data_IF_415180008131
#
_entry.id   IF_415180008131
#
_cell.length_a   1.000
_cell.length_b   1.000
_cell.length_c   1.000
_cell.angle_alpha   90.00
_cell.angle_beta   90.00
_cell.angle_gamma   90.00
#
_symmetry.space_group_name_H-M   'P 1'
#
loop_
_entity.id
_entity.type
_entity.pdbx_description
1 polymer ?
#
# COMPACT_ATOMS: atom_id res chain seq x y z
N UNK A 1 3.49 -19.01 -1.73
CA UNK A 1 3.30 -18.01 -2.71
C UNK A 1 3.26 -16.93 -2.16
N UNK A 2 3.50 -15.85 -2.18
CA UNK A 2 3.50 -14.21 -1.58
C UNK A 2 2.60 -13.07 -2.37
N UNK A 3 1.53 -12.95 -2.37
CA UNK A 3 0.86 -11.75 -2.66
C UNK A 3 1.02 -10.68 -2.42
N UNK A 4 1.40 -9.69 -3.48
CA UNK A 4 1.47 -8.25 -3.25
C UNK A 4 0.32 -7.55 -4.09
N UNK A 5 -0.08 -6.53 -2.91
CA UNK A 5 -1.21 -5.47 -3.69
C UNK A 5 -1.04 -4.40 -3.88
N UNK A 6 -1.18 -4.09 -5.65
CA UNK A 6 -0.95 -2.88 -6.65
C UNK A 6 -1.99 -2.25 -5.87
N UNK A 7 -1.39 -0.94 -5.65
CA UNK A 7 -3.05 0.31 -5.24
C UNK A 7 -2.73 0.95 -6.22
N UNK A 8 -3.77 1.08 -6.99
CA UNK A 8 -3.80 2.29 -8.00
C UNK A 8 -4.61 3.56 -7.13
N UNK A 9 -3.93 4.70 -6.97
CA UNK A 9 -3.78 5.77 -6.30
C UNK A 9 -3.27 6.41 -7.40
N UNK A 10 -3.94 7.96 -7.37
CA UNK A 10 -3.90 9.36 -8.07
C UNK A 10 -3.00 8.78 -9.41
N UNK A 11 -3.46 7.87 -10.52
CA UNK A 11 -2.73 7.93 -11.38
C UNK A 11 -1.46 6.64 -11.58
N UNK A 12 -0.88 5.90 -10.30
CA UNK A 12 -0.19 5.62 -9.94
C UNK A 12 -0.36 4.04 -9.36
N UNK A 13 0.98 2.87 -9.48
CA UNK A 13 0.28 1.81 -8.88
C UNK A 13 1.39 1.67 -7.49
N UNK A 14 1.10 1.75 -6.64
CA UNK A 14 1.48 1.75 -5.51
C UNK A 14 1.75 0.29 -4.86
N UNK A 15 3.31 0.02 -3.92
CA UNK A 15 3.09 -1.13 -3.22
C UNK A 15 4.16 -0.81 -2.09
N UNK A 16 3.99 -1.72 -0.99
CA UNK A 16 5.42 -2.32 -0.41
C UNK A 16 5.59 -3.36 0.12
N UNK A 17 6.87 -4.10 -0.04
CA UNK A 17 7.07 -4.88 0.19
C UNK A 17 9.03 -5.13 0.20
N UNK A 18 9.27 -5.78 1.23
CA UNK A 18 10.52 -5.84 1.79
C UNK A 18 10.86 -7.28 0.95
N UNK A 19 11.90 -7.13 0.11
CA UNK A 19 12.59 -8.43 -0.93
C UNK A 19 14.02 -9.01 -0.62
N UNK A 20 13.87 -9.84 0.18
CA UNK A 20 14.88 -10.80 0.96
C UNK A 20 16.10 -11.45 -0.12
N UNK A 21 15.51 -10.74 -1.80
CA UNK A 21 16.41 -11.31 -3.26
C UNK A 21 17.03 -10.09 -3.57
N UNK A 22 18.19 -9.60 -3.06
CA UNK A 22 18.52 -8.66 -3.64
C UNK A 22 18.90 -7.99 -5.22
N UNK A 23 18.32 -9.09 -6.07
CA UNK A 23 18.47 -8.61 -7.64
C UNK A 23 17.13 -8.34 -8.37
N UNK A 24 15.60 -8.62 -7.13
CA UNK A 24 14.62 -8.69 -7.89
C UNK A 24 15.08 -6.35 -6.92
N UNK A 25 14.89 -6.24 -6.30
CA UNK A 25 15.28 -5.36 -5.60
C UNK A 25 15.70 -4.44 -6.53
N UNK A 26 16.93 -4.63 -7.05
CA UNK A 26 17.88 -3.69 -7.89
C UNK A 26 16.80 -3.94 -8.98
N UNK A 27 16.41 -4.77 -9.31
CA UNK A 27 15.28 -4.04 -11.12
C UNK A 27 14.47 -3.84 -11.05
N UNK A 28 13.71 -3.46 -9.50
CA UNK A 28 13.13 -2.19 -9.26
C UNK A 28 12.82 -0.80 -8.97
N UNK A 29 14.49 -0.75 -8.44
CA UNK A 29 14.89 0.16 -7.64
C UNK A 29 14.84 1.88 -8.38
N UNK A 30 14.29 2.05 -9.44
CA UNK A 30 14.09 2.83 -10.40
C UNK A 30 12.61 3.66 -9.43
N UNK A 31 11.73 2.87 -9.19
CA UNK A 31 10.71 2.94 -8.73
C UNK A 31 10.40 2.97 -7.51
N UNK A 32 11.43 2.67 -6.36
CA UNK A 32 11.34 2.63 -4.77
C UNK A 32 11.51 3.99 -4.66
N UNK A 33 10.38 4.94 -3.75
CA UNK A 33 10.32 5.72 -3.08
C UNK A 33 11.40 6.01 -1.85
N UNK A 34 12.74 6.12 -1.85
CA UNK A 34 13.42 5.65 -0.08
C UNK A 34 12.97 7.07 1.01
N UNK A 35 11.77 7.92 0.63
CA UNK A 35 11.43 8.50 1.84
C UNK A 35 9.80 8.18 1.76
N UNK A 36 9.17 7.39 1.33
CA UNK A 36 7.78 6.96 1.53
C UNK A 36 8.03 5.38 1.91
N UNK A 37 9.09 4.27 1.96
CA UNK A 37 9.24 3.23 1.92
C UNK A 37 8.66 2.67 1.09
N UNK A 38 8.34 2.86 -0.10
CA UNK A 38 7.38 2.34 -1.44
C UNK A 38 7.53 2.12 -2.67
N UNK A 39 7.34 1.52 -3.00
CA UNK A 39 7.53 1.51 -5.06
C UNK A 39 6.71 1.99 -5.28
N UNK A 40 6.54 3.14 -6.46
CA UNK A 40 5.18 3.79 -7.14
C UNK A 40 5.78 3.35 -8.79
N UNK A 41 4.63 3.14 -9.63
CA UNK A 41 4.99 2.57 -11.04
C UNK A 41 3.84 3.62 -12.02
N UNK A 42 4.21 3.80 -12.75
CA UNK A 42 3.23 4.85 -13.67
C UNK A 42 2.46 3.77 -14.29
N UNK A 43 1.40 4.02 -15.06
CA UNK A 43 0.62 3.73 -15.33
C UNK A 43 1.22 2.69 -16.56
N UNK A 44 1.93 3.33 -17.51
CA UNK A 44 2.52 2.49 -18.42
C UNK A 44 3.66 1.47 -18.00
N UNK A 45 4.32 1.54 -17.36
CA UNK A 45 5.54 0.70 -16.96
C UNK A 45 4.18 -0.75 -16.27
N UNK A 46 3.38 -0.24 -15.17
CA UNK A 46 2.79 -1.11 -14.25
C UNK A 46 3.24 -2.97 -15.09
N UNK A 47 2.84 -3.25 -16.00
CA UNK A 47 2.58 -4.54 -16.70
C UNK A 47 4.35 -5.13 -16.57
N UNK A 48 5.04 -4.21 -16.99
CA UNK A 48 6.62 -4.76 -16.84
C UNK A 48 6.82 -5.31 -15.21
N UNK A 49 6.10 -4.57 -14.41
CA UNK A 49 6.75 -4.47 -12.98
C UNK A 49 6.05 -5.27 -12.47
N UNK A 50 4.86 -5.97 -13.21
CA UNK A 50 3.89 -7.51 -12.80
C UNK A 50 4.77 -8.47 -13.14
N UNK A 51 4.74 -8.58 -14.41
CA UNK A 51 5.65 -10.00 -14.91
C UNK A 51 6.98 -9.84 -14.36
N UNK A 52 7.86 -9.09 -13.98
CA UNK A 52 8.73 -9.23 -12.93
C UNK A 52 8.24 -9.78 -11.44
N UNK A 53 8.27 -9.17 -10.92
CA UNK A 53 7.25 -9.72 -9.55
C UNK A 53 6.80 -11.33 -9.78
N UNK A 54 6.08 -11.91 -10.82
CA UNK A 54 5.65 -12.63 -11.24
C UNK A 54 6.82 -13.68 -11.45
N UNK A 55 7.56 -13.51 -12.25
CA UNK A 55 8.81 -14.23 -12.48
C UNK A 55 9.71 -15.07 -11.56
N UNK A 56 9.87 -14.00 -10.63
CA UNK A 56 10.08 -14.05 -9.28
C UNK A 56 9.50 -14.73 -8.39
N UNK A 57 8.19 -15.23 -8.59
CA UNK A 57 7.29 -16.20 -8.22
C UNK A 57 6.50 -15.23 -7.19
N UNK A 58 6.18 -14.26 -7.37
CA UNK A 58 5.12 -13.51 -6.46
C UNK A 58 3.89 -13.42 -7.07
N UNK A 59 2.41 -13.05 -6.72
CA UNK A 59 1.53 -13.27 -7.05
C UNK A 59 1.30 -11.80 -7.15
N UNK A 60 0.85 -10.72 -8.17
CA UNK A 60 0.42 -9.48 -8.15
C UNK A 60 -1.30 -9.53 -7.93
N UNK A 61 -2.00 -9.03 -7.52
CA UNK A 61 -3.55 -8.15 -7.42
C UNK A 61 -3.33 -7.09 -7.41
N UNK A 62 -3.81 -6.27 -8.47
CA UNK A 62 -4.53 -4.82 -8.32
C UNK A 62 -5.62 -4.22 -7.59
N UNK A 63 -5.47 -3.71 -6.35
CA UNK A 63 -6.35 -3.10 -5.70
C UNK A 63 -6.89 -1.67 -6.66
N UNK A 64 -7.74 -1.88 -7.24
CA UNK A 64 -8.79 -0.71 -7.67
C UNK A 64 -9.29 0.49 -6.84
N UNK A 65 -9.53 1.63 -7.27
CA UNK A 65 -9.62 2.36 -6.20
C UNK A 65 -11.08 2.48 -5.49
N UNK A 66 -12.35 1.54 -6.28
CA UNK A 66 -13.51 1.12 -4.87
C UNK A 66 -12.78 0.25 -4.53
N UNK A 67 -11.93 -0.41 -4.05
CA UNK A 67 -11.66 -1.50 -3.62
C UNK A 67 -10.53 -1.05 -2.58
N UNK A 68 -9.99 -0.27 -2.35
CA UNK A 68 -8.84 0.23 -1.72
C UNK A 68 -10.11 0.82 -0.05
N UNK A 69 -11.37 1.00 0.23
CA UNK A 69 -11.93 0.82 1.52
C UNK A 69 -12.00 -0.68 1.79
N UNK A 70 -11.37 -1.66 1.57
CA UNK A 70 -11.51 -2.63 2.27
C UNK A 70 -10.15 -2.89 2.95
N UNK A 71 -8.43 -2.01 2.26
CA UNK A 71 -7.73 -2.33 3.11
C UNK A 71 -7.24 -0.85 4.10
N UNK A 72 -7.84 -0.18 4.45
CA UNK A 72 -7.97 1.24 4.80
C UNK A 72 -8.39 1.21 6.05
N UNK A 73 -7.57 1.82 7.22
CA UNK A 73 -7.67 2.09 8.94
C UNK A 73 -7.91 3.00 8.99
N UNK A 74 -8.78 3.98 9.65
CA UNK A 74 -9.03 5.28 10.17
C UNK A 74 -8.46 5.18 11.62
N UNK A 75 -7.81 6.18 12.17
CA UNK A 75 -6.65 6.10 13.09
C UNK A 75 -6.60 7.72 13.43
N UNK A 76 -6.72 8.05 15.17
CA UNK A 76 -6.47 9.34 15.40
C UNK A 76 -4.83 9.68 15.06
N UNK A 77 -5.01 10.74 14.80
CA UNK A 77 -3.28 10.87 14.22
C UNK A 77 -2.12 11.59 15.65
N UNK A 78 -2.95 11.42 16.77
CA UNK A 78 -1.78 11.39 18.14
C UNK A 78 -1.70 10.14 18.55
N UNK A 79 -2.11 9.22 18.23
CA UNK A 79 -1.86 7.79 18.60
C UNK A 79 -0.30 6.96 18.07
N UNK A 80 0.28 5.92 18.92
CA UNK A 80 1.69 5.33 18.24
C UNK A 80 1.22 4.16 17.04
N UNK A 81 1.67 4.94 16.18
CA UNK A 81 1.55 4.43 15.09
C UNK A 81 2.25 3.08 14.56
N UNK A 82 3.89 3.41 14.78
CA UNK A 82 4.75 3.13 14.59
C UNK A 82 4.87 1.84 13.69
N UNK A 83 4.33 0.65 14.27
CA UNK A 83 3.88 -0.50 13.60
C UNK A 83 2.97 -0.67 12.75
N UNK A 84 1.51 0.29 12.69
CA UNK A 84 0.91 0.53 11.56
C UNK A 84 1.05 0.88 10.05
N UNK A 85 2.37 2.03 10.42
CA UNK A 85 3.35 2.72 9.25
C UNK A 85 4.10 1.65 8.84
N UNK A 86 4.71 0.71 8.63
CA UNK A 86 5.12 -0.61 8.86
C UNK A 86 4.25 -0.70 7.74
N UNK A 87 3.20 -0.69 7.56
CA UNK A 87 2.15 -1.70 7.01
C UNK A 87 1.25 -0.65 6.31
N UNK A 88 1.40 0.38 6.42
CA UNK A 88 0.74 1.35 5.49
C UNK A 88 1.74 1.39 4.15
N UNK A 89 0.76 1.31 2.93
CA UNK A 89 1.17 1.94 1.75
C UNK A 89 1.32 3.18 1.57
N UNK A 90 -0.11 3.84 1.97
CA UNK A 90 -0.37 5.52 1.49
C UNK A 90 -1.17 5.79 3.26
N UNK A 91 -1.00 6.89 3.12
CA UNK A 91 -1.05 7.57 4.28
C UNK A 91 -1.80 9.11 4.09
N UNK A 92 -2.79 9.32 4.67
CA UNK A 92 -3.82 10.30 4.12
C UNK A 92 -4.53 11.23 5.12
N UNK A 93 -4.05 12.45 5.24
CA UNK A 93 -3.83 13.45 6.71
C UNK A 93 -5.33 13.56 6.11
N UNK A 94 -6.30 13.43 7.67
CA UNK A 94 -7.76 13.76 7.44
C UNK A 94 -8.08 14.62 8.45
N UNK A 95 -7.12 15.85 9.43
CA UNK A 95 -7.44 16.76 10.34
C UNK A 95 -7.11 16.50 11.48
N UNK A 96 -7.55 15.78 11.96
CA UNK A 96 -7.52 15.22 13.90
C UNK A 96 -6.97 13.71 13.63
N UNK A 97 -7.52 12.88 12.22
CA UNK A 97 -7.38 11.55 11.53
C UNK A 97 -6.46 11.54 11.00
N UNK A 98 -5.48 10.06 10.27
CA UNK A 98 -5.00 9.36 9.76
C UNK A 98 -6.08 8.66 9.05
N UNK A 99 -5.76 8.45 7.54
CA UNK A 99 -6.42 6.99 6.81
C UNK A 99 -4.87 6.27 6.38
N UNK A 100 -4.90 5.20 6.97
CA UNK A 100 -4.19 4.38 6.48
C UNK A 100 -4.17 3.04 5.56
N UNK A 101 -3.99 3.66 4.16
CA UNK A 101 -4.27 2.34 3.69
C UNK A 101 -3.04 1.04 2.97
N UNK A 102 -3.74 0.11 4.22
CA UNK A 102 -2.35 -1.28 4.55
C UNK A 102 -2.04 -1.89 3.47
N UNK A 103 -0.79 -2.53 3.68
CA UNK A 103 -0.45 -3.75 2.40
C UNK A 103 -1.51 -4.87 2.21
N UNK A 104 -2.24 -5.07 3.07
CA UNK A 104 -3.44 -6.67 2.53
C UNK A 104 -4.87 -6.47 3.91
N UNK A 105 -5.41 -7.23 3.59
CA UNK A 105 -7.01 -7.04 4.35
C UNK A 105 -6.45 -7.95 5.82
N UNK A 106 -5.26 -8.61 5.68
CA UNK A 106 -4.49 -9.11 7.21
C UNK A 106 -4.35 -8.30 8.00
N UNK A 107 -3.30 -7.07 7.16
CA UNK A 107 -3.10 -5.95 8.17
C UNK A 107 -3.85 -4.85 9.10
N UNK A 108 -5.23 -5.09 8.00
CA UNK A 108 -6.36 -4.46 8.76
C UNK A 108 -6.91 -4.55 9.53
N UNK A 109 -7.54 -6.21 9.46
CA UNK A 109 -8.37 -6.91 10.61
C UNK A 109 -7.24 -6.75 11.94
N UNK A 110 -6.04 -7.66 11.79
CA UNK A 110 -5.26 -7.10 12.54
C UNK A 110 -5.01 -5.90 13.48
N UNK A 111 -5.33 -4.58 12.60
CA UNK A 111 -5.10 -3.53 13.37
C UNK A 111 -6.28 -2.74 13.48
N UNK A 112 -7.40 -3.44 13.77
CA UNK A 112 -8.71 -3.25 13.52
C UNK A 112 -9.35 -2.35 14.72
N UNK A 113 -8.03 -3.37 16.31
CA UNK A 113 -8.86 -2.70 17.58
C UNK A 113 -8.45 -0.91 17.99
N UNK A 114 -6.88 -0.89 16.86
CA UNK A 114 -6.50 0.55 16.67
C UNK A 114 -6.92 1.67 16.18
N UNK A 115 -8.36 1.49 15.42
CA UNK A 115 -8.72 2.37 15.08
C UNK A 115 -10.21 1.68 14.06
N UNK A 116 -10.41 2.48 13.22
CA UNK A 116 -11.93 2.10 12.80
C UNK A 116 -12.00 2.27 11.12
N UNK A 117 -13.22 1.78 10.71
CA UNK A 117 -13.68 2.00 8.96
C UNK A 117 -13.44 3.20 8.54
N UNK A 118 -12.66 2.98 7.33
CA UNK A 118 -13.70 4.33 6.69
C UNK A 118 -14.89 4.97 6.25
N UNK A 119 -15.13 6.11 6.55
CA UNK A 119 -16.11 6.77 6.16
C UNK A 119 -16.22 7.58 5.22
N UNK A 120 -17.47 7.99 4.74
CA UNK A 120 -17.76 8.46 3.34
C UNK A 120 -16.35 10.15 2.94
N UNK A 121 -16.13 10.48 4.56
CA UNK A 121 -15.37 11.54 3.75
C UNK A 121 -14.00 10.94 3.49
N UNK A 122 -13.84 10.09 4.00
CA UNK A 122 -12.38 9.46 3.26
C UNK A 122 -12.37 9.26 1.92
N UNK A 123 -13.27 8.52 1.74
CA UNK A 123 -13.67 8.00 0.18
C UNK A 123 -13.61 8.85 -1.01
N UNK A 124 -14.23 10.80 -0.30
CA UNK A 124 -13.93 11.55 -1.65
C UNK A 124 -12.36 11.85 -1.31
N UNK A 125 -11.55 11.32 -1.01
CA UNK A 125 -9.92 11.89 -0.97
C UNK A 125 -9.11 10.53 -1.55
N UNK A 126 -9.63 9.58 -1.73
CA UNK A 126 -9.49 8.66 -3.15
C UNK A 126 -9.28 9.58 -4.45
#
# INVERSE_FOLDING_TARGET
MTMINLFHIHRRYIFKHYFDESNLFKDLRDYYDRSEYRFEVEEDEVDSVIEKLEGYGYRVHIVERDEIPDYTLIIDKYDKQGDLLKNSVEVIELGDEKALVLKSKVAKEEAMDRGKEPNERWKARL
#
